data_IF_224205811852
#
_entry.id   IF_224205811852
#
_cell.length_a   1.000
_cell.length_b   1.000
_cell.length_c   1.000
_cell.angle_alpha   90.00
_cell.angle_beta   90.00
_cell.angle_gamma   90.00
#
_symmetry.space_group_name_H-M   'P 1'
#
loop_
_entity.id
_entity.type
_entity.pdbx_description
1 polymer ?
#
# COMPACT_ATOMS: atom_id res chain seq x y z
N UNK A 1 -37.76 28.40 27.42
CA UNK A 1 -36.26 29.06 26.70
C UNK A 1 -35.16 28.61 27.10
N UNK A 2 -34.83 26.93 26.88
CA UNK A 2 -34.00 26.29 27.41
C UNK A 2 -33.71 24.86 26.38
N UNK A 3 -31.95 24.95 26.47
CA UNK A 3 -31.53 23.79 25.29
C UNK A 3 -31.69 24.17 23.81
N UNK A 4 -31.51 24.85 23.24
CA UNK A 4 -30.90 24.45 21.89
C UNK A 4 -29.95 24.79 21.78
N UNK A 5 -29.00 25.32 22.63
CA UNK A 5 -27.28 25.01 22.39
C UNK A 5 -26.51 24.17 21.93
N UNK A 6 -26.91 23.16 22.93
CA UNK A 6 -25.82 21.70 22.77
C UNK A 6 -26.36 21.32 21.38
N UNK A 7 -27.10 20.72 20.46
CA UNK A 7 -27.47 19.99 19.46
C UNK A 7 -27.35 20.82 17.92
N UNK A 8 -27.09 22.10 18.13
CA UNK A 8 -26.54 22.91 17.35
C UNK A 8 -24.76 22.94 17.29
N UNK A 9 -24.10 22.42 18.14
CA UNK A 9 -22.80 22.04 18.22
C UNK A 9 -22.62 20.37 17.81
N UNK A 10 -23.41 19.96 17.93
CA UNK A 10 -23.52 18.14 17.82
C UNK A 10 -23.70 18.46 16.08
N UNK A 11 -24.75 19.46 15.51
CA UNK A 11 -24.54 18.66 14.52
C UNK A 11 -23.46 19.55 13.25
N UNK A 12 -22.58 20.62 14.03
CA UNK A 12 -21.79 21.33 13.32
C UNK A 12 -20.35 20.86 13.49
N UNK A 13 -20.21 19.75 14.68
CA UNK A 13 -19.20 18.98 14.64
C UNK A 13 -19.22 17.70 13.60
N UNK A 14 -20.19 17.59 13.68
CA UNK A 14 -20.05 16.60 12.70
C UNK A 14 -20.18 16.58 11.12
N UNK A 15 -20.65 17.80 11.02
CA UNK A 15 -20.41 18.09 9.45
C UNK A 15 -19.24 18.42 9.05
N UNK A 16 -18.09 19.10 10.20
CA UNK A 16 -16.59 19.74 10.06
C UNK A 16 -16.04 18.55 10.17
N UNK A 17 -16.31 17.14 10.80
CA UNK A 17 -15.76 16.29 10.78
C UNK A 17 -15.96 14.87 9.25
N UNK A 18 -17.25 15.29 9.15
CA UNK A 18 -17.25 14.67 7.57
C UNK A 18 -16.28 15.58 6.30
N UNK A 19 -16.65 16.64 6.43
CA UNK A 19 -15.82 17.41 5.85
C UNK A 19 -13.96 17.01 5.64
N UNK A 20 -13.39 16.69 6.87
CA UNK A 20 -12.26 16.12 7.06
C UNK A 20 -11.80 14.70 6.61
N UNK A 21 -12.79 14.19 7.21
CA UNK A 21 -12.74 12.90 6.83
C UNK A 21 -12.58 12.47 5.00
N UNK A 22 -13.35 13.03 4.59
CA UNK A 22 -13.99 13.49 2.56
C UNK A 22 -12.74 13.45 2.08
N UNK A 23 -12.15 14.85 2.73
CA UNK A 23 -10.78 15.71 3.01
C UNK A 23 -9.36 14.87 2.43
N UNK A 24 -9.47 13.76 3.82
CA UNK A 24 -8.47 12.88 4.01
C UNK A 24 -8.18 12.10 3.05
N UNK A 25 -9.85 11.40 2.82
CA UNK A 25 -9.82 10.29 1.69
C UNK A 25 -9.32 10.72 0.11
N UNK A 26 -10.02 11.57 -0.10
CA UNK A 26 -9.47 12.31 -1.67
C UNK A 26 -7.99 12.78 -1.53
N UNK A 27 -7.44 13.70 -0.69
CA UNK A 27 -5.84 13.27 -0.86
C UNK A 27 -5.17 12.16 -0.92
N UNK A 28 -5.24 10.98 0.33
CA UNK A 28 -4.89 10.08 0.20
C UNK A 28 -4.87 9.24 -1.32
N UNK A 29 -6.06 9.00 -1.90
CA UNK A 29 -6.64 8.71 -3.50
C UNK A 29 -5.36 9.72 -4.28
N UNK A 30 -5.57 10.88 -4.17
CA UNK A 30 -4.76 12.12 -5.10
C UNK A 30 -3.40 11.68 -5.21
N UNK A 31 -2.78 11.55 -4.10
CA UNK A 31 -1.72 10.85 -3.47
C UNK A 31 -1.10 9.94 -4.80
N UNK A 32 -1.97 8.82 -4.51
CA UNK A 32 -1.49 7.42 -5.04
C UNK A 32 -1.46 7.64 -6.42
N UNK A 33 -2.70 8.43 -6.96
CA UNK A 33 -2.85 8.25 -8.20
C UNK A 33 -1.60 9.28 -8.67
N UNK A 34 -1.13 10.41 -8.22
CA UNK A 34 0.07 11.37 -8.81
C UNK A 34 1.19 10.05 -8.53
N UNK A 35 1.09 8.99 -7.92
CA UNK A 35 2.35 8.67 -8.10
C UNK A 35 2.77 7.70 -9.25
N UNK A 36 1.60 6.93 -9.43
CA UNK A 36 1.18 6.40 -10.84
C UNK A 36 1.26 6.88 -11.93
N UNK A 37 0.89 8.20 -12.13
CA UNK A 37 0.82 8.62 -13.28
C UNK A 37 2.50 8.80 -14.49
N UNK A 38 3.70 8.45 -14.00
CA UNK A 38 4.59 8.06 -14.97
C UNK A 38 4.73 6.63 -15.32
N UNK A 39 4.03 5.81 -14.81
CA UNK A 39 4.28 4.72 -15.18
C UNK A 39 3.92 4.69 -17.45
N UNK A 40 2.72 5.16 -17.31
CA UNK A 40 2.66 4.57 -18.84
C UNK A 40 3.24 6.11 -19.81
N UNK A 41 4.04 6.54 -19.39
CA UNK A 41 5.11 7.51 -19.37
C UNK A 41 6.49 7.10 -20.03
N UNK A 42 6.77 5.70 -19.23
CA UNK A 42 8.03 5.13 -19.22
C UNK A 42 8.64 4.93 -21.11
N UNK A 43 7.65 4.38 -21.58
CA UNK A 43 7.80 4.20 -22.88
C UNK A 43 8.31 5.59 -23.40
N UNK A 44 7.78 6.82 -23.73
CA UNK A 44 7.93 7.51 -23.85
C UNK A 44 9.36 8.03 -23.42
N UNK A 45 9.71 7.94 -22.27
CA UNK A 45 10.86 8.45 -21.68
C UNK A 45 12.27 7.48 -22.68
N UNK A 46 11.16 6.02 -23.10
CA UNK A 46 12.36 5.15 -23.55
C UNK A 46 13.04 5.81 -25.07
N UNK A 47 11.62 5.99 -25.77
CA UNK A 47 11.72 6.44 -27.29
C UNK A 47 12.19 7.96 -27.48
N UNK A 48 11.87 8.96 -26.42
CA UNK A 48 12.41 9.93 -26.77
C UNK A 48 13.60 10.39 -26.24
N UNK A 49 13.91 10.07 -24.86
CA UNK A 49 15.03 10.75 -23.98
C UNK A 49 15.85 9.50 -23.91
N UNK A 50 15.88 8.17 -25.01
CA UNK A 50 16.93 7.23 -24.91
C UNK A 50 17.07 6.61 -23.46
N UNK A 51 15.96 6.65 -22.72
CA UNK A 51 16.31 5.90 -21.41
C UNK A 51 16.47 4.30 -21.21
N UNK A 52 17.16 3.78 -20.00
CA UNK A 52 17.30 2.08 -20.32
C UNK A 52 16.15 1.96 -19.14
N UNK A 53 15.74 0.30 -19.93
CA UNK A 53 15.22 -0.12 -18.56
C UNK A 53 15.92 -0.33 -17.14
N UNK A 54 17.33 -0.22 -17.11
CA UNK A 54 17.98 -0.09 -16.01
C UNK A 54 17.46 1.19 -15.10
N UNK A 55 17.40 2.54 -16.30
CA UNK A 55 17.77 3.61 -15.58
C UNK A 55 15.72 3.58 -15.11
N UNK A 56 14.72 3.29 -15.90
CA UNK A 56 13.36 3.29 -15.53
C UNK A 56 13.48 2.41 -13.73
N UNK A 57 13.97 0.96 -13.87
CA UNK A 57 14.02 0.48 -12.60
C UNK A 57 14.69 1.23 -11.73
N UNK A 58 15.81 2.13 -11.97
CA UNK A 58 15.88 3.39 -10.82
C UNK A 58 15.20 3.74 -10.57
N UNK A 59 14.15 4.22 -10.97
CA UNK A 59 13.40 5.29 -11.00
C UNK A 59 12.45 4.87 -10.07
N UNK A 60 12.09 3.64 -10.74
CA UNK A 60 11.20 2.76 -9.45
C UNK A 60 11.80 2.20 -8.03
N UNK A 61 12.90 2.33 -7.91
CA UNK A 61 13.81 2.08 -6.59
C UNK A 61 14.00 3.47 -5.77
N UNK A 62 14.38 4.42 -6.59
CA UNK A 62 14.25 5.72 -5.53
C UNK A 62 13.04 5.99 -5.18
N UNK A 63 11.88 5.70 -5.79
CA UNK A 63 10.52 6.14 -5.05
C UNK A 63 10.29 5.12 -4.24
N UNK A 64 10.89 3.43 -4.02
CA UNK A 64 10.48 2.64 -3.10
C UNK A 64 11.54 3.13 -1.62
N UNK A 65 12.50 3.26 -2.09
CA UNK A 65 13.71 4.10 -0.62
C UNK A 65 12.92 5.15 -0.28
N UNK A 66 12.77 6.09 -0.54
CA UNK A 66 11.90 7.36 -0.65
C UNK A 66 10.95 7.01 0.55
N UNK A 67 9.93 6.19 0.25
CA UNK A 67 8.91 6.00 0.89
C UNK A 67 9.16 4.85 2.11
N UNK A 68 10.28 3.76 1.88
CA UNK A 68 10.43 3.21 2.95
C UNK A 68 11.50 4.38 4.31
N UNK A 69 11.81 4.97 3.84
CA UNK A 69 13.25 6.36 4.37
C UNK A 69 11.64 7.10 5.27
N UNK A 70 10.42 7.69 4.68
CA UNK A 70 9.35 8.54 5.10
C UNK A 70 8.61 7.51 5.59
N UNK A 71 8.37 6.35 5.63
CA UNK A 71 7.67 5.42 6.49
C UNK A 71 8.46 4.97 8.16
N UNK A 72 9.59 4.60 8.14
CA UNK A 72 9.83 4.45 9.33
C UNK A 72 10.59 5.47 9.63
N UNK A 73 11.12 6.63 9.11
CA UNK A 73 11.17 8.08 10.12
C UNK A 73 10.50 8.90 10.22
N UNK A 74 9.39 9.36 9.49
CA UNK A 74 8.55 10.65 9.63
C UNK A 74 7.07 9.84 9.91
N UNK A 75 6.97 8.22 9.69
CA UNK A 75 5.45 7.83 9.94
C UNK A 75 4.84 8.00 11.29
N UNK A 76 5.76 8.53 12.41
CA UNK A 76 4.73 9.01 13.28
C UNK A 76 5.06 10.37 13.78
N UNK A 77 5.73 11.39 12.65
CA UNK A 77 5.76 12.67 13.07
C UNK A 77 3.88 13.37 13.06
N UNK A 78 3.14 13.09 12.60
CA UNK A 78 1.88 13.16 12.41
C UNK A 78 0.97 13.33 14.01
N UNK A 79 1.51 12.19 14.80
CA UNK A 79 1.48 11.98 16.07
C UNK A 79 1.68 13.34 17.04
N UNK A 80 3.24 13.76 16.92
CA UNK A 80 3.21 14.92 17.03
C UNK A 80 3.39 16.41 16.80
N UNK A 81 3.18 16.76 15.40
CA UNK A 81 3.00 17.90 14.24
C UNK A 81 1.62 18.28 14.58
N UNK A 82 0.58 17.11 14.80
CA UNK A 82 -0.97 17.26 14.05
C UNK A 82 -0.79 16.36 12.50
N UNK A 83 -2.22 16.19 12.29
CA UNK A 83 -2.47 15.81 11.32
C UNK A 83 -2.45 16.39 9.89
N UNK A 84 -3.30 17.72 10.05
CA UNK A 84 -3.10 18.85 9.10
C UNK A 84 -1.92 19.18 8.80
N UNK A 85 -1.08 19.55 9.27
CA UNK A 85 0.82 19.86 8.49
C UNK A 85 1.15 19.02 8.03
N UNK A 86 1.42 17.78 8.72
CA UNK A 86 1.78 16.59 7.83
C UNK A 86 1.03 16.12 7.00
N UNK A 87 0.08 16.47 7.23
CA UNK A 87 -0.99 16.11 5.64
C UNK A 87 -0.30 17.17 4.81
N UNK A 88 -0.04 18.29 4.40
CA UNK A 88 -0.07 19.76 3.57
C UNK A 88 0.94 19.31 3.44
N UNK A 89 2.19 18.95 4.39
CA UNK A 89 3.77 19.04 3.86
C UNK A 89 3.70 17.55 2.82
N UNK A 90 3.10 16.90 3.14
CA UNK A 90 3.03 15.61 2.41
C UNK A 90 2.68 15.82 0.69
N UNK A 91 1.36 16.42 0.70
CA UNK A 91 0.73 17.06 -0.83
C UNK A 91 1.52 18.18 -1.47
N UNK A 92 2.66 18.70 -0.77
CA UNK A 92 3.46 20.15 -1.12
C UNK A 92 5.11 19.41 -1.84
N UNK A 93 5.27 17.72 -1.00
CA UNK A 93 6.27 17.01 -1.34
C UNK A 93 5.86 16.64 -3.05
N UNK A 94 4.57 15.91 -2.79
CA UNK A 94 4.39 15.36 -4.21
C UNK A 94 4.19 16.44 -5.18
N UNK A 95 3.43 17.19 -4.96
CA UNK A 95 3.37 18.61 -5.88
C UNK A 95 4.54 18.90 -6.55
N UNK A 96 5.99 19.32 -5.84
CA UNK A 96 7.02 19.42 -6.02
C UNK A 96 7.34 18.32 -6.87
N UNK A 97 7.59 17.05 -6.48
CA UNK A 97 7.65 15.33 -7.53
C UNK A 97 6.55 15.96 -9.04
N UNK A 98 5.58 16.02 -8.89
CA UNK A 98 5.02 16.35 -9.92
C UNK A 98 5.53 17.28 -10.87
N UNK A 99 5.76 18.81 -10.46
CA UNK A 99 5.98 19.79 -11.05
C UNK A 99 7.90 19.32 -11.94
N UNK A 100 8.75 18.54 -10.68
CA UNK A 100 10.26 18.02 -11.49
C UNK A 100 9.59 16.80 -12.40
N UNK A 101 8.44 15.88 -12.60
CA UNK A 101 8.56 15.10 -13.35
C UNK A 101 7.51 15.54 -14.58
N UNK A 102 6.97 17.26 -14.81
CA UNK A 102 6.51 17.56 -16.11
C UNK A 102 7.94 18.50 -16.59
N UNK A 103 8.77 17.83 -16.13
CA UNK A 103 10.01 18.88 -17.30
C UNK A 103 11.35 17.65 -17.42
N UNK A 104 10.84 16.66 -17.42
CA UNK A 104 11.78 15.28 -17.91
C UNK A 104 12.61 15.49 -18.87
N UNK A 105 13.87 15.36 -18.87
CA UNK A 105 14.69 15.29 -19.96
C UNK A 105 16.12 14.38 -19.70
N UNK A 106 16.30 14.67 -18.51
CA UNK A 106 17.25 13.47 -18.27
C UNK A 106 16.80 12.65 -17.06
N UNK A 107 17.82 11.47 -16.70
CA UNK A 107 17.49 10.35 -15.67
C UNK A 107 17.49 11.01 -14.27
N UNK A 108 18.49 12.38 -14.28
CA UNK A 108 18.39 12.81 -12.47
C UNK A 108 17.66 13.36 -12.38
N UNK A 109 16.66 14.68 -13.32
CA UNK A 109 15.53 14.59 -12.78
C UNK A 109 13.82 14.08 -12.77
N UNK A 110 14.03 12.81 -13.56
CA UNK A 110 13.45 11.93 -13.20
C UNK A 110 13.83 10.79 -11.84
N UNK A 111 14.91 10.71 -11.40
CA UNK A 111 15.20 10.00 -10.31
C UNK A 111 14.68 10.99 -9.25
N UNK A 112 15.17 11.96 -9.02
CA UNK A 112 14.52 13.56 -8.16
C UNK A 112 13.27 13.35 -7.74
N UNK A 113 12.44 13.19 -8.98
CA UNK A 113 11.36 13.36 -8.67
C UNK A 113 10.20 12.37 -8.50
N UNK A 114 11.16 11.19 -8.53
CA UNK A 114 10.59 9.75 -7.99
C UNK A 114 10.98 9.57 -6.62
N UNK A 115 11.88 10.34 -5.94
CA UNK A 115 12.16 10.19 -4.64
C UNK A 115 11.72 10.94 -3.87
N UNK A 116 11.06 12.47 -4.49
CA UNK A 116 10.24 13.35 -3.77
C UNK A 116 9.13 12.85 -3.58
N UNK A 117 8.44 12.21 -4.64
CA UNK A 117 7.17 11.14 -5.03
C UNK A 117 6.69 9.93 -3.52
N UNK A 118 8.07 9.41 -3.71
CA UNK A 118 8.03 8.06 -2.61
C UNK A 118 8.08 9.28 -1.33
N UNK A 119 8.94 10.02 -0.77
CA UNK A 119 9.14 10.78 0.73
C UNK A 119 7.28 10.60 0.78
N UNK A 120 6.87 11.95 -0.31
CA UNK A 120 5.21 12.26 0.03
C UNK A 120 4.27 11.82 -0.16
N UNK A 121 4.44 10.20 -0.60
CA UNK A 121 3.73 9.26 -0.57
C UNK A 121 3.78 8.20 0.69
N UNK A 122 5.02 8.14 0.95
CA UNK A 122 5.43 7.46 2.92
C UNK A 122 4.90 8.54 3.87
N UNK A 123 5.37 10.27 3.77
CA UNK A 123 4.71 10.85 4.34
C UNK A 123 2.53 10.53 4.62
N UNK A 124 2.04 10.73 3.15
CA UNK A 124 0.68 10.71 3.26
C UNK A 124 0.19 9.34 3.39
N UNK A 125 0.74 8.21 3.27
CA UNK A 125 0.15 7.18 3.83
C UNK A 125 -0.11 6.77 5.47
N UNK A 126 0.66 7.43 5.88
CA UNK A 126 0.65 7.63 7.71
C UNK A 126 -0.04 8.90 8.17
N UNK A 127 0.04 10.08 7.32
CA UNK A 127 -0.68 11.39 8.33
C UNK A 127 -2.10 10.89 7.74
N UNK A 128 -2.37 10.76 6.45
CA UNK A 128 -3.83 11.21 6.08
C UNK A 128 -4.58 9.65 6.52
N UNK A 129 -4.06 8.54 6.16
CA UNK A 129 -4.54 7.48 6.70
C UNK A 129 -4.70 7.32 8.45
N UNK A 130 -4.09 7.97 9.61
CA UNK A 130 -4.49 8.65 10.61
C UNK A 130 -5.42 9.40 10.59
N UNK A 131 -5.94 10.48 9.87
CA UNK A 131 -6.04 11.56 9.61
C UNK A 131 -7.98 11.11 9.05
N UNK A 132 -7.70 9.90 8.25
CA UNK A 132 -9.29 9.23 8.36
C UNK A 132 -9.98 8.78 9.21
N UNK A 133 -8.94 7.85 9.96
CA UNK A 133 -9.46 7.05 11.20
C UNK A 133 -9.57 8.02 12.01
N UNK A 134 -8.90 9.41 12.70
CA UNK A 134 -9.54 10.16 13.57
C UNK A 134 -10.54 11.23 13.43
N UNK A 135 -10.89 11.15 12.13
CA UNK A 135 -12.35 11.84 11.58
C UNK A 135 -13.16 11.17 10.89
N UNK A 136 -13.25 9.78 11.05
CA UNK A 136 -14.61 8.42 10.30
C UNK A 136 -15.95 9.10 11.17
N UNK A 137 -16.88 8.56 10.33
CA UNK A 137 -18.45 8.93 10.96
C UNK A 137 -18.14 7.21 11.89
N UNK A 138 -19.27 7.80 12.68
CA UNK A 138 -19.56 6.76 13.67
C UNK A 138 -20.44 5.62 13.24
N UNK A 139 -20.85 5.86 11.82
CA UNK A 139 -21.81 4.53 11.10
C UNK A 139 -21.48 5.13 9.70
N UNK A 140 -21.31 4.01 8.52
CA UNK A 140 -20.93 2.73 8.91
C UNK A 140 -19.46 2.52 9.43
N UNK A 141 -19.30 1.56 10.36
CA UNK A 141 -17.71 1.41 11.54
C UNK A 141 -16.81 1.03 10.25
N UNK A 142 -17.10 0.12 9.55
CA UNK A 142 -16.71 -0.44 8.29
C UNK A 142 -15.72 0.47 6.79
N UNK A 143 -16.31 1.76 6.87
CA UNK A 143 -15.97 3.05 6.14
C UNK A 143 -14.11 3.42 6.03
N UNK A 144 -13.92 3.59 7.51
CA UNK A 144 -13.03 4.14 7.47
C UNK A 144 -11.35 3.21 7.44
N UNK A 145 -12.19 1.58 7.52
CA UNK A 145 -11.16 0.89 7.42
C UNK A 145 -11.27 0.60 5.61
N UNK A 146 -12.10 0.51 5.02
CA UNK A 146 -12.08 0.62 3.54
C UNK A 146 -11.70 1.59 3.17
N UNK A 147 -11.88 2.97 3.05
CA UNK A 147 -11.21 4.22 2.75
C UNK A 147 -9.68 4.29 2.79
N UNK A 148 -8.88 4.02 4.34
CA UNK A 148 -7.64 3.69 4.39
C UNK A 148 -7.18 2.46 3.93
N UNK A 149 -7.59 1.31 3.73
CA UNK A 149 -7.05 0.61 3.03
C UNK A 149 -6.88 0.08 1.39
N UNK A 150 -8.25 0.36 1.26
CA UNK A 150 -8.76 0.91 -0.46
C UNK A 150 -8.24 1.71 -1.09
N UNK A 151 -7.97 2.99 -0.20
CA UNK A 151 -7.68 3.91 -0.78
C UNK A 151 -6.49 4.13 -2.05
N UNK A 152 -5.05 4.19 -1.44
CA UNK A 152 -4.20 3.49 -1.87
C UNK A 152 -4.35 2.49 -3.70
N UNK A 153 -5.22 1.92 -3.01
CA UNK A 153 -5.42 0.70 -4.34
C UNK A 153 -5.84 1.35 -5.73
N UNK A 154 -7.34 2.22 -5.21
CA UNK A 154 -7.80 3.28 -6.05
C UNK A 154 -7.29 4.29 -6.74
N UNK A 155 -6.22 4.78 -6.10
CA UNK A 155 -5.80 5.71 -6.28
C UNK A 155 -4.26 5.50 -7.15
N UNK A 156 -3.71 4.47 -6.78
CA UNK A 156 -2.69 3.97 -8.36
C UNK A 156 -3.47 3.48 -9.16
N UNK A 157 -5.03 3.26 -9.48
CA UNK A 157 -5.31 2.16 -10.59
C UNK A 157 -6.12 3.61 -11.45
N UNK A 158 -6.80 4.44 -10.92
CA UNK A 158 -7.15 5.67 -10.99
C UNK A 158 -6.13 6.62 -11.64
N UNK A 159 -5.03 6.86 -10.87
CA UNK A 159 -3.62 7.60 -12.10
C UNK A 159 -3.17 6.90 -13.00
N UNK A 160 -3.18 5.38 -12.85
CA UNK A 160 -2.50 4.86 -14.23
C UNK A 160 -3.44 4.67 -15.44
N UNK A 161 -4.62 4.75 -14.85
CA UNK A 161 -5.46 4.97 -16.08
C UNK A 161 -5.60 6.35 -16.94
N UNK A 162 -6.22 7.33 -16.11
CA UNK A 162 -5.79 9.07 -16.41
C UNK A 162 -4.81 9.37 -17.19
N UNK A 163 -3.56 8.95 -16.59
CA UNK A 163 -2.40 8.92 -17.01
C UNK A 163 -2.43 8.33 -18.56
N UNK A 164 -2.25 7.04 -18.69
CA UNK A 164 -2.41 6.62 -20.17
C UNK A 164 -3.34 7.48 -20.76
N UNK A 165 -5.00 7.83 -20.31
CA UNK A 165 -5.73 8.25 -21.59
C UNK A 165 -5.46 9.96 -21.32
N UNK A 166 -4.93 10.66 -20.75
CA UNK A 166 -4.07 11.82 -20.94
C UNK A 166 -3.08 11.34 -22.19
N UNK A 167 -2.36 10.90 -22.06
CA UNK A 167 -0.83 10.81 -23.07
C UNK A 167 -1.66 10.31 -24.15
N UNK A 168 -2.69 9.50 -24.18
CA UNK A 168 -2.77 9.25 -25.72
C UNK A 168 -3.98 9.75 -26.36
N UNK A 169 -5.13 10.71 -25.79
CA UNK A 169 -6.22 11.04 -26.15
C UNK A 169 -5.77 12.95 -25.95
N UNK A 170 -4.83 13.59 -25.32
CA UNK A 170 -4.58 14.65 -24.73
C UNK A 170 -3.60 15.28 -25.31
N UNK A 171 -3.89 16.90 -25.88
CA UNK A 171 -2.69 17.87 -25.90
C UNK A 171 -1.75 17.78 -24.80
N UNK A 172 -0.32 18.00 -25.21
CA UNK A 172 0.90 18.07 -23.94
C UNK A 172 0.96 16.57 -23.58
N UNK A 173 1.31 15.50 -24.13
CA UNK A 173 1.25 14.08 -23.60
C UNK A 173 2.25 14.07 -22.30
N UNK A 174 3.26 14.30 -22.49
CA UNK A 174 4.04 14.33 -21.55
C UNK A 174 3.77 15.25 -20.03
N UNK A 175 3.12 16.23 -20.15
CA UNK A 175 3.33 17.25 -19.19
C UNK A 175 1.63 17.66 -18.42
N UNK A 176 0.78 17.27 -19.19
CA UNK A 176 -0.54 17.47 -18.69
C UNK A 176 -0.85 16.64 -17.60
N UNK A 177 -0.66 15.02 -17.74
CA UNK A 177 -0.52 14.62 -16.13
C UNK A 177 -0.32 15.00 -15.11
N UNK A 178 0.76 15.55 -15.19
CA UNK A 178 1.16 16.08 -14.11
C UNK A 178 0.75 17.19 -13.57
N UNK A 179 0.34 18.05 -14.22
CA UNK A 179 -0.76 19.06 -14.04
C UNK A 179 -1.82 19.20 -13.56
N UNK A 180 -2.63 17.92 -14.19
CA UNK A 180 -3.67 17.70 -13.45
C UNK A 180 -3.69 16.50 -11.74
N UNK A 181 -2.66 16.12 -12.04
CA UNK A 181 -2.17 15.84 -10.42
C UNK A 181 -1.64 16.84 -9.80
N UNK A 182 -0.83 17.68 -9.92
CA UNK A 182 -0.55 19.09 -9.37
C UNK A 182 -1.78 19.56 -8.97
N UNK A 183 -3.00 20.10 -9.70
CA UNK A 183 -4.13 20.27 -9.51
C UNK A 183 -4.78 20.00 -8.53
N UNK A 184 -5.04 18.47 -8.51
CA UNK A 184 -5.87 17.48 -7.56
C UNK A 184 -5.24 17.69 -6.26
N UNK A 185 -3.73 17.78 -6.43
CA UNK A 185 -3.10 17.82 -4.98
C UNK A 185 -3.30 19.09 -3.96
N UNK A 186 -3.07 20.75 -4.98
CA UNK A 186 -3.24 21.84 -4.68
C UNK A 186 -5.04 21.99 -4.01
N UNK A 187 -5.77 21.42 -4.85
CA UNK A 187 -6.89 20.81 -4.33
C UNK A 187 -7.19 20.23 -2.60
N UNK A 188 -6.70 19.18 -3.15
CA UNK A 188 -6.44 18.21 -1.61
C UNK A 188 -6.04 19.33 -0.56
N UNK A 189 -4.62 19.66 -1.03
CA UNK A 189 -3.98 20.94 0.17
C UNK A 189 -5.17 21.67 0.50
N UNK A 190 -5.79 22.55 -0.21
CA UNK A 190 -6.87 23.20 0.01
C UNK A 190 -8.09 22.88 1.04
N UNK A 191 -8.40 21.64 0.74
CA UNK A 191 -9.67 21.04 1.18
C UNK A 191 -9.19 20.39 2.74
N UNK A 192 -7.88 20.16 3.14
CA UNK A 192 -7.11 19.82 4.12
C UNK A 192 -7.03 21.00 5.36
N UNK A 193 -6.80 22.14 4.44
CA UNK A 193 -6.03 23.58 5.37
C UNK A 193 -7.66 23.89 5.82
N UNK A 194 -8.97 23.61 5.07
CA UNK A 194 -10.31 24.47 5.63
C UNK A 194 -11.28 23.16 6.76
N UNK A 195 -10.25 21.78 6.72
CA UNK A 195 -10.94 20.72 7.74
C UNK A 195 -10.05 21.24 9.05
N UNK A 196 -10.95 20.44 9.77
CA UNK A 196 -10.47 20.71 11.53
C UNK A 196 -8.76 19.90 11.50
N UNK A 197 -8.38 20.67 12.35
CA UNK A 197 -7.10 19.73 12.96
C UNK A 197 -7.57 18.38 14.17
N UNK A 198 -7.06 17.00 13.59
CA UNK A 198 -7.70 16.48 14.51
C UNK A 198 -7.20 15.49 15.84
N UNK A 199 -5.58 15.60 15.84
CA UNK A 199 -4.44 15.52 16.44
C UNK A 199 -4.01 16.70 17.76
N UNK A 200 -4.14 16.83 18.67
CA UNK A 200 -3.06 17.97 19.43
C UNK A 200 -1.70 17.31 19.07
N UNK A 201 -1.05 18.66 18.84
CA UNK A 201 0.32 18.42 18.91
C UNK A 201 1.34 17.88 20.03
N UNK A 202 2.02 17.18 20.28
CA UNK A 202 2.97 16.78 21.28
C UNK A 202 4.02 16.80 21.29
N UNK A 203 4.72 17.19 22.46
CA UNK A 203 6.42 17.46 22.63
C UNK A 203 6.83 16.34 22.11
N UNK A 204 8.16 16.37 21.89
CA UNK A 204 9.11 15.04 21.35
C UNK A 204 9.05 13.98 20.02
N UNK A 205 8.96 15.45 19.02
CA UNK A 205 8.58 15.02 17.50
C UNK A 205 10.18 14.31 16.81
N UNK A 206 11.09 15.12 17.76
CA UNK A 206 12.57 14.23 17.68
C UNK A 206 12.89 13.14 18.03
N UNK A 207 12.07 12.46 18.79
CA UNK A 207 12.20 11.09 19.52
C UNK A 207 11.15 10.25 18.60
N UNK A 208 10.40 11.01 18.02
CA UNK A 208 9.91 9.90 16.77
C UNK A 208 10.44 9.57 15.64
N UNK A 209 11.30 10.17 15.26
CA UNK A 209 11.84 9.77 13.98
C UNK A 209 13.17 8.73 14.38
N UNK A 210 13.53 8.21 15.53
CA UNK A 210 13.68 6.93 15.92
C UNK A 210 13.15 6.01 14.82
N UNK A 211 13.56 4.63 14.54
CA UNK A 211 12.92 3.88 13.26
C UNK A 211 12.41 2.75 14.56
N UNK A 212 10.64 2.31 14.41
CA UNK A 212 10.96 1.47 15.37
C UNK A 212 10.11 0.34 14.77
N UNK A 213 11.31 -0.62 14.43
CA UNK A 213 10.89 -2.01 13.63
C UNK A 213 10.58 -3.28 14.98
N UNK A 214 9.29 -3.56 15.56
CA UNK A 214 9.19 -4.53 15.95
C UNK A 214 7.95 -5.71 15.43
N UNK A 215 8.65 -6.86 15.91
CA UNK A 215 7.43 -8.12 15.51
C UNK A 215 7.31 -8.55 16.97
N UNK A 216 5.94 -8.80 17.47
CA UNK A 216 5.90 -9.62 18.97
C UNK A 216 6.44 -10.80 18.72
N UNK A 217 6.72 -11.51 19.89
CA UNK A 217 7.57 -12.99 19.91
C UNK A 217 6.19 -13.93 19.43
N UNK A 218 4.99 -13.44 20.15
CA UNK A 218 3.72 -14.42 19.49
C UNK A 218 3.52 -14.48 17.85
N UNK A 219 4.12 -13.69 17.10
CA UNK A 219 3.38 -13.33 15.74
C UNK A 219 4.90 -13.93 14.94
N UNK A 220 6.07 -13.67 15.28
CA UNK A 220 7.37 -14.29 14.87
C UNK A 220 7.36 -15.91 13.59
N UNK A 221 6.58 -16.51 14.30
CA UNK A 221 7.01 -17.58 13.59
C UNK A 221 5.96 -17.54 12.36
N UNK A 222 4.91 -16.73 11.61
CA UNK A 222 4.57 -15.99 11.12
C UNK A 222 5.27 -15.53 9.92
N UNK A 223 6.06 -15.01 10.66
CA UNK A 223 7.09 -13.89 9.43
C UNK A 223 7.67 -14.69 8.13
N UNK A 224 8.07 -15.94 8.30
CA UNK A 224 8.83 -16.10 7.45
C UNK A 224 8.13 -16.42 5.63
N UNK A 225 6.75 -16.67 6.12
CA UNK A 225 5.97 -17.11 4.83
C UNK A 225 5.13 -16.09 4.80
N UNK A 226 4.94 -14.69 5.72
CA UNK A 226 4.35 -13.40 5.44
C UNK A 226 5.74 -12.76 4.77
N UNK A 227 6.65 -12.87 5.18
CA UNK A 227 7.51 -12.52 4.20
C UNK A 227 7.75 -12.59 2.76
N UNK A 228 7.95 -13.94 2.52
CA UNK A 228 7.50 -14.69 0.96
C UNK A 228 6.66 -14.30 0.79
N UNK A 229 5.15 -13.95 0.92
CA UNK A 229 3.98 -13.31 0.34
C UNK A 229 4.38 -12.47 0.01
N UNK A 230 4.93 -11.68 0.80
CA UNK A 230 4.80 -9.42 0.45
C UNK A 230 6.33 -9.30 -0.64
N UNK A 231 7.27 -10.16 -0.01
CA UNK A 231 8.58 -10.59 -1.51
C UNK A 231 7.70 -10.72 -2.57
N UNK A 232 6.93 -11.96 -2.70
CA UNK A 232 6.87 -11.71 -4.01
C UNK A 232 5.50 -10.97 -5.13
N UNK A 233 4.81 -10.64 -4.24
CA UNK A 233 3.79 -9.93 -4.47
C UNK A 233 4.32 -8.52 -4.61
N UNK A 234 5.02 -7.77 -3.89
CA UNK A 234 5.57 -6.43 -3.97
C UNK A 234 6.52 -6.09 -4.99
N UNK A 235 7.17 -7.18 -5.11
CA UNK A 235 8.45 -7.30 -6.43
C UNK A 235 7.55 -7.43 -7.49
N UNK A 236 5.95 -8.05 -7.60
CA UNK A 236 5.99 -8.19 -9.04
C UNK A 236 5.35 -7.15 -8.96
N UNK A 237 4.53 -6.28 -7.94
CA UNK A 237 3.83 -4.86 -8.62
C UNK A 237 4.84 -3.78 -9.09
N UNK A 238 6.01 -3.79 -7.97
CA UNK A 238 7.47 -3.25 -9.21
C UNK A 238 8.00 -3.40 -10.51
N UNK A 239 7.56 -4.74 -10.94
CA UNK A 239 7.69 -5.10 -12.28
C UNK A 239 6.62 -4.91 -12.64
N UNK A 240 5.73 -4.47 -12.72
CA UNK A 240 4.45 -3.84 -13.21
C UNK A 240 5.24 -2.37 -13.54
N UNK A 241 5.60 -1.73 -12.92
CA UNK A 241 5.81 -0.66 -12.37
C UNK A 241 7.04 -0.08 -13.94
N UNK A 242 8.04 -0.89 -13.64
CA UNK A 242 9.75 -0.56 -14.22
C UNK A 242 9.55 -1.10 -15.69
N UNK A 243 8.51 -2.88 -15.95
CA UNK A 243 9.28 -3.46 -17.02
C UNK A 243 8.11 -3.48 -17.32
N UNK A 244 7.09 -3.94 -17.25
CA UNK A 244 5.58 -4.23 -17.99
C UNK A 244 5.35 -3.33 -19.07
N UNK A 245 5.66 -1.77 -19.37
CA UNK A 245 5.28 -1.28 -20.53
C UNK A 245 6.43 -1.21 -21.54
N UNK A 246 7.59 -1.66 -21.16
CA UNK A 246 8.22 -1.83 -22.13
C UNK A 246 8.02 -3.47 -22.97
N UNK A 247 7.68 -4.34 -22.12
CA UNK A 247 7.43 -5.72 -22.19
C UNK A 247 5.99 -6.10 -23.05
N UNK A 248 5.21 -4.86 -22.71
CA UNK A 248 3.93 -4.92 -23.67
C UNK A 248 4.38 -4.32 -25.03
N UNK A 249 5.14 -3.07 -24.98
CA UNK A 249 5.25 -2.70 -26.37
C UNK A 249 6.00 -3.61 -27.24
N UNK A 250 7.29 -4.76 -26.60
CA UNK A 250 8.23 -5.26 -27.25
C UNK A 250 7.24 -6.98 -27.94
N UNK A 251 6.68 -7.40 -26.94
CA UNK A 251 6.12 -8.52 -27.04
C UNK A 251 4.88 -8.81 -27.58
N UNK A 252 3.58 -7.87 -26.84
CA UNK A 252 1.93 -7.45 -27.79
C UNK A 252 1.77 -6.77 -28.45
N UNK A 253 2.97 -6.23 -29.17
CA UNK A 253 2.48 -5.15 -30.21
C UNK A 253 1.61 -4.14 -29.88
N UNK A 254 1.91 -3.88 -28.79
CA UNK A 254 0.81 -2.17 -28.70
C UNK A 254 1.70 -1.03 -27.99
N UNK A 255 1.82 -0.24 -28.56
CA UNK A 255 1.98 0.98 -28.33
C UNK A 255 1.46 2.00 -27.11
N UNK A 256 0.15 1.68 -27.28
CA UNK A 256 -1.39 2.43 -26.59
C UNK A 256 -0.78 2.77 -24.90
N UNK A 257 -0.71 4.09 -24.94
CA UNK A 257 -0.40 4.16 -23.44
C UNK A 257 -1.32 4.14 -22.49
N UNK A 258 -2.97 4.31 -23.01
CA UNK A 258 -3.96 3.55 -22.42
C UNK A 258 -4.33 2.16 -21.76
N UNK A 259 -3.41 1.44 -22.80
CA UNK A 259 -3.38 -0.04 -22.61
C UNK A 259 -2.30 -0.41 -21.64
N UNK A 260 -1.17 0.66 -21.78
CA UNK A 260 -0.14 0.41 -20.31
C UNK A 260 -1.06 0.64 -18.95
N UNK A 261 -1.61 1.95 -19.16
CA UNK A 261 -2.46 2.56 -17.77
C UNK A 261 -3.43 1.10 -17.30
N UNK A 262 -3.86 0.51 -18.61
CA UNK A 262 -5.18 -0.28 -17.81
C UNK A 262 -4.65 -1.76 -17.59
N UNK A 263 -3.19 -2.52 -18.09
CA UNK A 263 -2.68 -3.27 -17.75
C UNK A 263 -2.01 -3.38 -16.22
N UNK A 264 -1.54 -1.99 -15.53
CA UNK A 264 -1.12 -1.50 -14.44
C UNK A 264 -2.55 -1.90 -13.78
N UNK A 265 -3.60 -1.40 -14.01
CA UNK A 265 -4.78 -1.24 -13.44
C UNK A 265 -5.37 -2.42 -13.28
N UNK A 266 -4.75 -3.42 -14.20
CA UNK A 266 -5.66 -4.89 -14.31
C UNK A 266 -4.98 -5.70 -13.07
N UNK A 267 -3.80 -5.33 -12.64
CA UNK A 267 -3.20 -6.17 -11.49
C UNK A 267 -3.40 -5.19 -9.74
N UNK A 268 -3.76 -3.92 -10.08
CA UNK A 268 -3.70 -3.34 -8.62
C UNK A 268 -5.17 -3.56 -8.54
N UNK A 269 -6.58 -3.12 -9.25
CA UNK A 269 -7.79 -3.13 -9.01
C UNK A 269 -8.78 -4.41 -8.42
N UNK A 270 -7.66 -5.46 -8.75
CA UNK A 270 -8.78 -6.74 -8.24
C UNK A 270 -8.17 -7.21 -6.92
N UNK A 271 -6.86 -6.53 -6.20
CA UNK A 271 -6.51 -6.39 -5.14
C UNK A 271 -7.50 -6.36 -4.40
N UNK A 272 -8.42 -5.25 -4.40
CA UNK A 272 -9.10 -4.84 -3.61
C UNK A 272 -10.38 -6.16 -3.08
N UNK A 273 -10.37 -6.66 -3.88
CA UNK A 273 -11.68 -8.08 -3.52
C UNK A 273 -10.58 -9.04 -2.37
N UNK A 274 -9.18 -8.82 -1.88
CA UNK A 274 -8.86 -9.30 -1.18
C UNK A 274 -9.11 -9.46 0.20
N UNK A 275 -9.62 -8.55 0.80
CA UNK A 275 -10.32 -8.78 2.44
C UNK A 275 -11.69 -9.16 2.19
N UNK A 276 -12.29 -8.61 1.68
CA UNK A 276 -13.79 -9.74 1.87
C UNK A 276 -13.60 -10.75 1.46
N UNK A 277 -12.63 -11.25 0.11
CA UNK A 277 -12.85 -12.68 -0.09
C UNK A 277 -11.86 -13.42 0.78
N UNK A 278 -10.70 -13.12 0.86
CA UNK A 278 -9.77 -13.58 2.02
C UNK A 278 -10.07 -13.56 3.83
N UNK A 279 -11.10 -12.99 3.63
CA UNK A 279 -11.67 -12.93 5.49
C UNK A 279 -12.50 -13.65 5.68
N UNK A 280 -12.97 -14.48 4.69
CA UNK A 280 -13.90 -15.80 5.18
C UNK A 280 -13.41 -17.30 5.03
N UNK A 281 -11.82 -17.19 5.09
CA UNK A 281 -11.03 -18.29 5.39
C UNK A 281 -10.47 -17.93 6.40
N UNK A 282 -9.33 -18.64 7.28
CA UNK A 282 -8.18 -18.61 8.15
C UNK A 282 -7.15 -18.24 7.38
N UNK A 283 -6.01 -17.30 8.22
CA UNK A 283 -4.90 -16.64 7.66
C UNK A 283 -4.31 -17.75 7.08
N UNK A 284 -4.19 -19.07 7.21
CA UNK A 284 -2.87 -19.56 6.67
C UNK A 284 -4.19 -20.59 5.57
N UNK A 285 -5.44 -20.58 5.14
CA UNK A 285 -5.88 -21.43 4.61
C UNK A 285 -5.89 -20.12 3.09
N UNK A 286 -6.27 -18.51 3.09
CA UNK A 286 -6.07 -17.46 2.47
C UNK A 286 -5.03 -16.87 1.74
N UNK A 287 -3.79 -17.48 2.66
CA UNK A 287 -2.35 -17.36 2.20
C UNK A 287 -2.29 -18.13 1.27
N UNK A 288 -2.43 -19.75 1.13
CA UNK A 288 -2.23 -20.27 0.46
C UNK A 288 -3.34 -20.54 -1.23
N UNK A 289 -4.28 -20.04 -0.44
CA UNK A 289 -5.58 -19.69 -1.92
C UNK A 289 -4.53 -18.40 -2.81
N UNK A 290 -4.34 -17.76 -1.93
CA UNK A 290 -4.57 -16.28 -2.66
C UNK A 290 -2.76 -16.64 -3.32
N UNK A 291 -1.78 -16.94 -2.87
CA UNK A 291 -0.63 -17.65 -3.53
C UNK A 291 -0.57 -18.73 -5.06
N UNK A 292 -1.42 -19.84 -4.23
CA UNK A 292 -2.52 -20.62 -6.00
C UNK A 292 -2.85 -19.58 -6.83
N UNK A 293 -3.70 -18.98 -6.60
CA UNK A 293 -4.08 -18.13 -7.60
C UNK A 293 -3.12 -17.01 -8.25
N UNK A 294 -2.41 -16.25 -7.38
CA UNK A 294 -1.46 -15.27 -7.74
C UNK A 294 -0.22 -15.82 -9.30
N UNK A 295 0.07 -17.50 -8.59
CA UNK A 295 1.33 -18.61 -9.50
C UNK A 295 0.25 -18.92 -10.40
N UNK A 296 -0.80 -18.95 -10.59
CA UNK A 296 -1.94 -19.04 -11.65
C UNK A 296 -1.97 -18.11 -12.86
N UNK A 297 -2.04 -16.80 -12.41
CA UNK A 297 -2.00 -15.57 -13.16
C UNK A 297 -0.67 -15.51 -13.34
N UNK A 298 0.64 -15.63 -12.76
CA UNK A 298 1.99 -15.72 -13.64
C UNK A 298 2.20 -16.68 -14.76
N UNK A 299 1.64 -17.94 -14.48
CA UNK A 299 1.34 -18.98 -15.73
C UNK A 299 0.94 -18.89 -16.76
N UNK A 300 -0.37 -17.91 -16.11
CA UNK A 300 -1.02 -16.98 -17.88
C UNK A 300 -0.08 -16.04 -18.47
N UNK A 301 0.44 -15.18 -17.28
CA UNK A 301 1.47 -14.03 -18.12
C UNK A 301 2.20 -14.37 -18.93
N UNK A 302 3.25 -15.51 -18.22
CA UNK A 302 3.94 -15.82 -19.20
C UNK A 302 3.87 -16.94 -20.08
N UNK A 303 2.83 -17.25 -20.18
CA UNK A 303 2.10 -18.15 -21.63
C UNK A 303 1.53 -17.05 -22.79
N UNK A 304 0.76 -15.47 -22.40
CA UNK A 304 0.85 -14.95 -22.66
C UNK A 304 1.94 -14.18 -23.74
N UNK A 305 3.01 -13.68 -22.75
CA UNK A 305 3.99 -13.66 -23.39
C UNK A 305 4.70 -14.42 -24.54
N UNK A 306 4.75 -15.76 -24.53
CA UNK A 306 5.14 -16.52 -25.66
C UNK A 306 4.35 -16.83 -26.74
N UNK A 307 3.28 -16.84 -26.29
CA UNK A 307 2.10 -16.36 -27.68
C UNK A 307 1.92 -15.52 -28.15
N UNK A 308 2.35 -14.23 -27.81
CA UNK A 308 2.01 -12.97 -27.90
C UNK A 308 0.47 -12.45 -28.33
N UNK A 309 -0.46 -12.71 -27.10
CA UNK A 309 -1.53 -12.41 -26.73
C UNK A 309 -2.03 -11.56 -25.47
N UNK A 310 -2.31 -10.74 -26.01
CA UNK A 310 -2.65 -8.86 -24.90
C UNK A 310 -4.11 -9.67 -24.47
N UNK A 311 -4.71 -10.32 -24.71
CA UNK A 311 -6.38 -10.64 -24.27
C UNK A 311 -6.14 -11.40 -22.72
N UNK A 312 -5.43 -12.24 -23.35
CA UNK A 312 -4.76 -13.47 -22.09
C UNK A 312 -3.98 -12.92 -20.96
N UNK A 313 -2.98 -11.96 -21.46
CA UNK A 313 -2.12 -10.93 -21.07
C UNK A 313 -2.91 -10.34 -19.40
N UNK A 314 -4.18 -9.72 -19.83
CA UNK A 314 -4.57 -8.63 -19.61
C UNK A 314 -5.52 -9.49 -18.22
N UNK A 315 -6.30 -10.53 -18.82
CA UNK A 315 -6.87 -11.92 -18.04
C UNK A 315 -6.10 -12.36 -17.08
N UNK A 316 -4.75 -12.99 -17.33
CA UNK A 316 -4.08 -13.55 -16.24
C UNK A 316 -3.19 -12.38 -15.37
N UNK A 317 -3.14 -11.50 -15.87
CA UNK A 317 -3.10 -10.17 -14.51
C UNK A 317 -3.86 -10.06 -13.53
N UNK A 318 -5.51 -9.85 -14.01
CA UNK A 318 -6.33 -9.56 -13.83
C UNK A 318 -6.47 -10.78 -12.24
N UNK A 319 -6.59 -12.02 -12.37
CA UNK A 319 -6.00 -13.13 -11.87
C UNK A 319 -4.62 -12.90 -10.78
N UNK A 320 -3.53 -12.74 -11.09
CA UNK A 320 -2.41 -12.37 -10.79
C UNK A 320 -2.80 -11.49 -9.27
N UNK A 321 -3.60 -10.13 -9.79
CA UNK A 321 -3.77 -9.23 -8.92
C UNK A 321 -4.53 -9.38 -7.76
N UNK A 322 -6.05 -10.33 -8.54
CA UNK A 322 -6.52 -10.86 -7.18
C UNK A 322 -6.29 -12.08 -6.24
N UNK A 323 -5.05 -12.63 -6.90
CA UNK A 323 -4.42 -13.67 -6.01
C UNK A 323 -3.32 -12.58 -4.76
N UNK A 324 -2.77 -11.85 -5.46
CA UNK A 324 -2.16 -10.81 -4.54
C UNK A 324 -3.23 -10.46 -3.46
N UNK A 325 -3.78 -9.77 -3.76
CA UNK A 325 -4.95 -9.01 -2.86
C UNK A 325 -5.25 -10.08 -1.65
N UNK A 326 -5.68 -11.64 -2.25
CA UNK A 326 -6.00 -12.09 -0.88
C UNK A 326 -4.97 -12.46 0.12
N UNK A 327 -3.39 -13.04 -0.61
CA UNK A 327 -2.31 -13.41 -0.07
C UNK A 327 -2.12 -12.16 1.13
N UNK A 328 -1.83 -11.29 0.20
CA UNK A 328 -1.43 -9.76 1.16
C UNK A 328 -2.80 -9.22 2.62
N UNK A 329 -3.80 -9.63 2.22
CA UNK A 329 -4.67 -8.98 3.16
C UNK A 329 -4.68 -10.11 4.16
N UNK A 330 -4.50 -11.80 3.97
CA UNK A 330 -4.03 -12.74 4.94
C UNK A 330 -3.03 -12.84 5.66
N UNK A 331 -1.42 -12.28 5.37
CA UNK A 331 -0.42 -12.74 6.16
C UNK A 331 -0.47 -11.23 6.63
N UNK A 332 -1.26 -10.20 6.26
CA UNK A 332 -1.20 -8.96 7.14
C UNK A 332 -1.92 -9.27 8.34
N UNK A 333 -3.27 -9.95 8.56
CA UNK A 333 -4.42 -9.98 9.21
C UNK A 333 -3.81 -11.33 10.14
N UNK A 334 -2.93 -12.14 10.03
CA UNK A 334 -1.87 -13.11 10.83
C UNK A 334 -0.76 -12.81 11.38
N UNK A 335 -0.21 -11.71 10.84
CA UNK A 335 0.84 -10.66 11.70
C UNK A 335 0.24 -9.67 12.94
N UNK A 336 -1.20 -9.60 12.53
CA UNK A 336 -2.06 -8.66 13.87
C UNK A 336 -3.15 -9.21 14.66
N UNK A 337 -2.88 -10.63 14.48
CA UNK A 337 -3.79 -11.50 15.31
C UNK A 337 -2.97 -10.96 17.10
N UNK A 338 -3.92 -10.56 17.66
CA UNK A 338 -3.99 -10.06 19.18
C UNK A 338 -2.90 -9.42 19.08
N UNK A 339 -2.98 -8.41 18.24
CA UNK A 339 -2.18 -7.11 18.56
C UNK A 339 -3.05 -6.29 19.57
N UNK A 340 -2.59 -5.29 20.36
CA UNK A 340 -2.47 -3.97 21.03
C UNK A 340 -2.20 -3.41 19.90
N UNK A 341 -3.20 -1.83 20.55
CA UNK A 341 -3.22 -0.42 19.59
C UNK A 341 -1.83 -0.10 19.63
N UNK A 342 -0.73 -0.18 20.38
CA UNK A 342 0.67 -0.04 20.34
C UNK A 342 1.96 -0.94 19.97
N UNK A 343 1.28 -2.23 19.65
CA UNK A 343 2.19 -2.95 18.52
C UNK A 343 1.53 -2.77 16.98
N UNK A 344 0.81 -2.42 16.90
CA UNK A 344 0.03 -2.25 15.55
C UNK A 344 1.27 -1.85 14.68
N UNK A 345 1.60 -0.39 15.32
CA UNK A 345 2.85 0.70 13.93
C UNK A 345 3.87 -0.09 13.93
N UNK A 346 4.40 -0.99 14.79
CA UNK A 346 6.04 -1.31 14.64
C UNK A 346 5.50 -2.78 13.90
N UNK A 347 4.63 -2.99 14.02
CA UNK A 347 3.81 -4.90 12.70
C UNK A 347 3.97 -3.81 11.34
N UNK A 348 3.05 -2.85 11.69
CA UNK A 348 3.00 -2.30 10.23
C UNK A 348 4.48 -1.86 9.72
N UNK A 349 5.50 -1.18 10.61
CA UNK A 349 6.68 -0.57 10.18
C UNK A 349 7.36 -2.25 9.57
N UNK A 350 7.73 -3.27 10.20
CA UNK A 350 8.27 -4.61 9.82
C UNK A 350 7.43 -4.78 8.15
N UNK A 351 6.43 -4.87 7.68
CA UNK A 351 5.96 -5.30 6.82
C UNK A 351 6.38 -4.35 5.64
N UNK A 352 5.82 -2.87 5.64
CA UNK A 352 6.43 -2.08 4.86
C UNK A 352 8.15 -2.29 4.38
N UNK A 353 8.61 -2.09 5.58
CA UNK A 353 10.20 -2.70 5.04
C UNK A 353 10.75 -3.61 4.41
N UNK A 354 9.42 -4.91 4.84
CA UNK A 354 9.49 -6.06 3.60
C UNK A 354 9.06 -6.03 2.24
N UNK A 355 8.39 -5.25 2.31
CA UNK A 355 7.21 -4.85 1.07
C UNK A 355 7.96 -4.22 0.30
N UNK A 356 8.84 -3.02 0.91
CA UNK A 356 9.33 -2.21 0.06
C UNK A 356 10.79 -2.36 -0.50
N UNK A 357 11.60 -2.57 0.66
CA UNK A 357 12.92 -2.89 0.83
C UNK A 357 12.89 -4.65 -0.63
N UNK A 358 12.08 -4.99 -0.79
CA UNK A 358 12.04 -6.28 -1.72
C UNK A 358 11.67 -6.17 -2.85
N UNK A 359 10.83 -4.87 -2.92
CA UNK A 359 10.50 -5.02 -4.33
C UNK A 359 11.57 -3.59 -5.02
N UNK A 360 12.45 -3.37 -4.01
CA UNK A 360 13.48 -2.18 -4.57
C UNK A 360 14.73 -2.92 -4.74
N UNK A 361 14.77 -3.81 -3.87
CA UNK A 361 15.93 -4.51 -4.10
C UNK A 361 15.63 -5.47 -5.83
N UNK A 362 14.67 -6.28 -5.57
CA UNK A 362 14.72 -7.28 -7.11
C UNK A 362 14.24 -6.34 -8.50
N UNK A 363 13.70 -4.96 -8.37
CA UNK A 363 13.66 -4.05 -9.45
C UNK A 363 14.85 -3.38 -9.69
N UNK A 364 15.78 -3.33 -8.47
CA UNK A 364 17.11 -3.22 -8.86
C UNK A 364 18.31 -4.50 -9.69
N UNK A 365 17.94 -5.34 -8.90
CA UNK A 365 18.60 -6.32 -10.09
C UNK A 365 18.07 -6.45 -10.80
N UNK A 366 16.78 -6.87 -11.12
CA UNK A 366 15.86 -7.15 -12.79
C UNK A 366 16.40 -6.01 -13.33
N UNK A 367 16.63 -4.33 -13.29
CA UNK A 367 17.02 -3.57 -13.99
C UNK A 367 18.64 -3.99 -14.63
N UNK A 368 19.59 -3.93 -13.88
CA UNK A 368 21.02 -4.66 -13.91
C UNK A 368 21.04 -5.74 -14.68
N UNK A 369 20.09 -6.71 -14.46
CA UNK A 369 19.72 -7.90 -15.18
C UNK A 369 19.29 -7.52 -16.67
N UNK A 370 18.81 -6.16 -16.70
CA UNK A 370 18.08 -5.97 -18.28
C UNK A 370 19.16 -5.55 -19.59
N UNK A 371 20.21 -5.68 -18.93
CA UNK A 371 21.56 -5.18 -19.70
C UNK A 371 22.49 -6.88 -20.33
N UNK A 372 21.88 -7.41 -20.08
CA UNK A 372 22.34 -9.10 -20.76
C UNK A 372 21.31 -10.13 -20.88
N UNK A 373 20.11 -10.09 -20.09
CA UNK A 373 18.85 -10.83 -20.34
C UNK A 373 17.98 -9.99 -20.53
N UNK A 374 16.86 -10.51 -21.71
CA UNK A 374 15.62 -10.48 -22.32
C UNK A 374 14.59 -10.00 -21.17
N UNK A 375 13.90 -8.99 -21.19
CA UNK A 375 12.55 -9.00 -20.86
C UNK A 375 11.91 -10.07 -20.48
N UNK A 376 11.50 -11.04 -21.50
CA UNK A 376 10.58 -12.24 -21.06
C UNK A 376 11.59 -13.34 -20.31
N UNK A 377 12.72 -13.21 -20.03
CA UNK A 377 13.79 -14.09 -19.22
C UNK A 377 13.86 -13.45 -17.73
N UNK A 378 13.36 -12.07 -17.51
CA UNK A 378 13.32 -11.28 -16.29
C UNK A 378 12.25 -11.71 -15.76
N UNK A 379 11.12 -11.91 -16.72
CA UNK A 379 9.90 -12.53 -16.25
C UNK A 379 10.09 -13.56 -16.12
N UNK A 380 10.54 -14.61 -16.71
CA UNK A 380 10.68 -16.11 -15.99
C UNK A 380 11.37 -15.91 -14.32
N UNK A 381 12.11 -15.07 -14.34
CA UNK A 381 12.94 -15.07 -13.15
C UNK A 381 12.19 -14.95 -12.25
N UNK A 382 10.87 -13.37 -12.43
CA UNK A 382 9.55 -13.57 -11.24
C UNK A 382 8.61 -14.06 -11.31
N UNK A 383 8.06 -15.25 -12.61
CA UNK A 383 7.54 -16.06 -12.48
C UNK A 383 8.53 -17.64 -11.17
N UNK A 384 9.54 -17.68 -11.40
CA UNK A 384 10.51 -18.58 -10.54
C UNK A 384 10.42 -17.98 -8.87
N UNK A 385 10.59 -17.04 -9.04
CA UNK A 385 10.01 -16.35 -7.47
C UNK A 385 8.75 -16.78 -7.22
N UNK A 386 7.68 -16.70 -7.68
CA UNK A 386 6.13 -16.62 -7.42
C UNK A 386 6.01 -18.24 -7.81
N UNK A 387 6.40 -19.20 -7.73
CA UNK A 387 6.64 -20.62 -7.75
C UNK A 387 7.28 -20.98 -6.47
N UNK A 388 8.44 -20.34 -5.73
CA UNK A 388 9.53 -20.42 -4.77
C UNK A 388 8.63 -20.11 -3.85
N UNK A 389 7.86 -18.84 -3.47
CA UNK A 389 7.06 -17.98 -2.89
C UNK A 389 5.45 -19.19 -2.44
N UNK A 390 5.17 -19.60 -3.61
CA UNK A 390 4.13 -20.27 -3.29
C UNK A 390 3.78 -21.30 -2.60
N UNK A 391 5.06 -22.50 -3.18
CA UNK A 391 5.38 -23.62 -2.73
C UNK A 391 5.84 -23.50 -1.37
N UNK A 392 6.79 -22.27 -0.76
CA UNK A 392 6.84 -22.16 0.69
C UNK A 392 5.98 -22.10 1.74
N UNK A 393 5.02 -20.69 0.96
CA UNK A 393 3.64 -20.56 2.04
C UNK A 393 2.51 -22.01 1.62
N UNK A 394 2.60 -22.68 0.82
CA UNK A 394 1.42 -24.63 0.64
C UNK A 394 2.14 -24.67 1.48
N UNK A 395 3.41 -25.26 1.97
CA UNK A 395 4.08 -26.42 3.36
C UNK A 395 3.88 -25.50 4.13
N UNK A 396 4.53 -24.46 4.54
CA UNK A 396 5.13 -23.83 5.62
C UNK A 396 3.51 -23.13 6.35
N UNK A 397 2.79 -22.38 5.73
CA UNK A 397 1.62 -21.25 6.39
C UNK A 397 0.75 -22.05 7.31
N UNK A 398 0.92 -21.56 8.64
CA UNK A 398 0.19 -21.71 9.86
C UNK A 398 -0.79 -20.74 10.35
N UNK A 399 -1.66 -21.20 10.81
CA UNK A 399 -2.66 -20.07 11.76
C UNK A 399 -1.78 -19.58 13.41
N UNK A 400 -2.21 -18.51 13.11
CA UNK A 400 -1.83 -17.92 14.90
C UNK A 400 -2.64 -18.69 15.82
N UNK A 401 -1.10 -19.20 16.86
CA UNK A 401 -2.16 -19.69 17.79
C UNK A 401 -2.35 -18.90 18.90
N UNK A 402 -4.06 -19.57 19.10
CA UNK A 402 -4.67 -18.87 20.01
C UNK A 402 -4.08 -19.81 21.72
N UNK A 403 -3.13 -18.98 22.14
CA UNK A 403 -2.78 -19.36 24.19
C UNK A 403 -4.33 -19.74 24.92
N UNK A 404 -4.51 -20.78 24.47
CA UNK A 404 -5.50 -21.31 25.28
C UNK A 404 -4.76 -21.64 26.73
N UNK A 405 -3.46 -21.75 26.75
CA UNK A 405 -2.83 -22.25 27.45
C UNK A 405 -2.63 -20.88 28.77
N UNK A 406 -3.19 -20.51 29.40
CA UNK A 406 -3.20 -19.80 30.47
C UNK A 406 -4.65 -19.48 30.98
N UNK A 407 -4.94 -20.31 31.83
CA UNK A 407 -5.46 -20.43 33.41
C UNK A 407 -6.70 -21.08 33.52
N UNK A 408 -5.94 -22.38 33.28
CA UNK A 408 -6.65 -23.51 34.32
C UNK A 408 -5.57 -23.80 35.96
N UNK A 409 -5.20 -22.62 36.44
CA UNK A 409 -5.10 -22.68 37.75
C UNK A 409 -6.04 -23.29 38.64
N UNK A 410 -5.95 -24.60 38.59
CA UNK A 410 -6.16 -24.75 39.96
C UNK A 410 -6.92 -23.79 41.45
N UNK A 411 -8.06 -23.84 41.03
CA UNK A 411 -9.11 -23.65 42.63
C UNK A 411 -8.62 -25.15 43.21
N UNK A 412 -7.69 -25.17 43.90
CA UNK A 412 -7.68 -25.79 44.62
C UNK A 412 -8.67 -25.86 46.38
N UNK A 413 -9.54 -26.55 45.81
CA UNK A 413 -10.35 -26.61 47.35
C UNK A 413 -9.76 -27.01 48.21
N UNK A 414 -9.11 -25.98 49.60
CA UNK A 414 -8.75 -26.50 50.67
C UNK A 414 -9.99 -26.34 51.35
N UNK A 415 -10.96 -27.34 51.32
CA UNK A 415 -11.88 -27.49 52.57
C UNK A 415 -11.21 -27.12 53.79
N UNK A 416 -11.46 -26.47 55.12
CA UNK A 416 -11.26 -26.74 56.13
C UNK A 416 -12.63 -26.81 56.69
N UNK A 417 -12.16 -28.09 57.84
CA UNK A 417 -13.56 -28.89 58.56
C UNK A 417 -12.97 -28.02 59.62
N UNK A 418 -13.86 -27.01 60.66
CA UNK A 418 -14.03 -26.59 61.95
C UNK A 418 -14.59 -25.41 62.00
N UNK A 419 -15.52 -25.61 62.83
CA UNK A 419 -16.32 -25.53 63.90
C UNK A 419 -17.17 -24.74 64.48
N UNK A 420 -18.63 -25.76 64.50
CA UNK A 420 -20.05 -25.53 65.14
C UNK A 420 -19.50 -24.51 66.61
N UNK A 421 -20.45 -24.56 67.51
CA UNK A 421 -21.65 -23.95 66.88
C UNK A 421 -21.78 -22.80 68.05
N UNK A 422 -23.28 -21.84 68.29
CA UNK A 422 -23.63 -21.62 70.35
C UNK A 422 -23.79 -19.94 70.02
N UNK A 423 -25.04 -19.74 70.24
CA UNK A 423 -25.93 -19.01 71.61
C UNK A 423 -26.12 -17.54 71.07
N UNK A 424 -27.71 -17.78 70.79
CA UNK A 424 -28.70 -17.28 71.79
C UNK A 424 -28.88 -15.85 71.70
N UNK A 425 -30.25 -15.35 71.51
CA UNK A 425 -30.57 -14.09 71.62
C UNK A 425 -31.16 -13.75 73.33
N UNK A 426 -31.21 -12.56 73.04
CA UNK A 426 -32.60 -12.21 73.00
C UNK A 426 -32.59 -11.05 71.66
#
# INVERSE_FOLDING_TARGET
MQDVAPVINLARGGRTLRLAFSSAVVALVASFAASAAPIPLFNTYRAEDGFTNAGISLAVVTYSVGTIAALLVLGRLSNHLGRRLTAIASLGLLLLGCLLLANVHDIGTLLAGRILMGVGTGVASSSLTSYIVDAAPTRPEWLASVASSQGPMLGLTLGAIASGALVQFAPWPRDLIYLVCAGLLVLSAALIVISPETAKSTPGAWRSLLPRVRVPARVRHLLPVAAAVFLATWATGAFYQAFMPALVADRLHTHSPLILGLVFAAYMAPSVLGAPIGGRFTSAAAQRIGMIIFLTGWIGIITAIAIGTLALFIAATIVAGAGNGIAISAATRGLLYGSTLADRAPIFSAIYLLCYSGAAFLSFVSGQLSNAFSLPQIALGYGGLAIAATLFTVLAARNPHTDTTGNSSTVSNHGDPHSHPDLARP
#
